data_IF_940260521485
#
_entry.id   IF_940260521485
#
_cell.length_a   1.000
_cell.length_b   1.000
_cell.length_c   1.000
_cell.angle_alpha   90.00
_cell.angle_beta   90.00
_cell.angle_gamma   90.00
#
_symmetry.space_group_name_H-M   'P 1'
#
loop_
_entity.id
_entity.type
_entity.pdbx_description
1 polymer ?
#
# COMPACT_ATOMS: atom_id res chain seq x y z
N UNK A 1 19.98 -7.53 -30.01
CA UNK A 1 19.49 -7.10 -28.42
C UNK A 1 18.83 -6.11 -28.81
N UNK A 2 17.10 -6.29 -28.52
CA UNK A 2 16.31 -5.38 -28.16
C UNK A 2 16.02 -4.88 -26.34
N UNK A 3 16.16 -5.86 -25.78
CA UNK A 3 16.10 -5.58 -24.64
C UNK A 3 15.25 -4.38 -23.75
N UNK A 4 16.27 -3.17 -23.47
CA UNK A 4 16.11 -2.04 -22.64
C UNK A 4 14.15 -1.70 -22.35
N UNK A 5 13.49 -1.53 -23.75
CA UNK A 5 12.82 -1.18 -24.19
C UNK A 5 11.03 -1.71 -23.98
N UNK A 6 11.78 -3.31 -23.96
CA UNK A 6 10.52 -3.72 -23.61
C UNK A 6 10.49 -4.36 -21.65
N UNK A 7 11.41 -4.32 -21.00
CA UNK A 7 11.69 -4.58 -19.81
C UNK A 7 10.67 -3.18 -19.36
N UNK A 8 11.30 -1.86 -19.83
CA UNK A 8 10.52 -0.13 -19.23
C UNK A 8 8.91 -0.72 -19.25
N UNK A 9 8.49 -1.07 -19.94
CA UNK A 9 7.24 -1.38 -20.88
C UNK A 9 6.44 -2.57 -19.66
N UNK A 10 7.16 -3.45 -19.59
CA UNK A 10 6.71 -4.87 -18.51
C UNK A 10 7.03 -4.32 -16.87
N UNK A 11 7.81 -3.38 -16.79
CA UNK A 11 7.69 -2.80 -15.26
C UNK A 11 6.70 -1.67 -15.07
N UNK A 12 6.05 -0.86 -15.86
CA UNK A 12 5.18 -0.25 -16.15
C UNK A 12 3.59 -1.02 -15.83
N UNK A 13 3.74 -1.82 -16.73
CA UNK A 13 2.54 -2.40 -16.04
C UNK A 13 2.32 -3.60 -15.29
N UNK A 14 3.33 -3.61 -14.23
CA UNK A 14 3.55 -4.63 -13.39
C UNK A 14 3.53 -3.44 -11.88
N UNK A 15 3.83 -2.08 -12.28
CA UNK A 15 3.22 -1.21 -11.33
C UNK A 15 1.58 -0.56 -11.73
N UNK A 16 1.47 -0.96 -12.57
CA UNK A 16 -0.50 -0.51 -12.60
C UNK A 16 -0.91 -1.44 -11.93
N UNK A 17 -0.80 -2.94 -12.02
CA UNK A 17 -1.42 -3.55 -11.81
C UNK A 17 -1.19 -3.91 -10.10
N UNK A 18 0.50 -3.44 -9.15
CA UNK A 18 0.71 -3.19 -8.04
C UNK A 18 -0.69 -1.83 -7.44
N UNK A 19 -0.27 -0.82 -8.24
CA UNK A 19 -1.62 0.37 -7.90
C UNK A 19 -2.52 0.07 -7.75
N UNK A 20 -2.92 -1.07 -8.79
CA UNK A 20 -4.69 -1.34 -8.54
C UNK A 20 -4.96 -2.22 -7.26
N UNK A 21 -3.89 -3.21 -7.22
CA UNK A 21 -4.06 -3.92 -6.11
C UNK A 21 -4.26 -3.38 -4.58
N UNK A 22 -3.20 -2.31 -4.88
CA UNK A 22 -3.04 -1.35 -3.42
C UNK A 22 -4.14 -0.79 -3.05
N UNK A 23 -5.27 0.02 -4.05
CA UNK A 23 -6.31 0.60 -4.13
C UNK A 23 -7.38 -0.15 -3.38
N UNK A 24 -7.24 -1.77 -4.01
CA UNK A 24 -8.63 -2.67 -3.52
C UNK A 24 -8.06 -2.76 -2.06
N UNK A 25 -6.86 -3.21 -1.97
CA UNK A 25 -7.02 -4.19 -0.32
C UNK A 25 -6.47 -2.27 1.20
N UNK A 26 -5.93 -1.12 0.29
CA UNK A 26 -6.39 -0.25 1.11
C UNK A 26 -7.83 0.13 1.44
N UNK A 27 -9.20 0.02 0.26
CA UNK A 27 -10.37 -0.06 0.31
C UNK A 27 -10.90 -0.84 1.25
N UNK A 28 -10.55 -2.20 1.36
CA UNK A 28 -10.71 -3.16 2.16
C UNK A 28 -10.26 -3.31 3.70
N UNK A 29 -9.41 -2.58 3.54
CA UNK A 29 -8.52 -2.45 5.47
C UNK A 29 -9.41 -1.00 5.90
N UNK A 30 -9.28 0.20 4.95
CA UNK A 30 -10.39 1.27 5.29
C UNK A 30 -11.93 0.80 6.00
N UNK A 31 -12.17 0.28 4.98
CA UNK A 31 -14.33 -0.34 5.28
C UNK A 31 -13.99 -1.15 6.54
N UNK A 32 -12.67 -2.02 6.75
CA UNK A 32 -12.94 -2.82 7.91
C UNK A 32 -12.31 -2.34 9.38
N UNK A 33 -11.68 -1.10 9.08
CA UNK A 33 -11.30 -0.39 10.15
C UNK A 33 -12.62 0.33 10.49
N UNK A 34 -12.86 1.19 9.70
CA UNK A 34 -14.48 2.03 9.60
C UNK A 34 -15.55 1.24 9.99
N UNK A 35 -15.85 0.05 9.93
CA UNK A 35 -16.62 -1.04 10.76
C UNK A 35 -16.08 -1.60 11.92
N UNK A 36 -14.85 -1.68 12.21
CA UNK A 36 -14.77 -1.90 13.81
C UNK A 36 -14.94 -0.62 14.62
N UNK A 37 -14.80 0.18 13.90
CA UNK A 37 -15.07 1.83 14.40
C UNK A 37 -16.68 2.07 14.83
N UNK A 38 -17.29 1.63 13.98
CA UNK A 38 -18.58 1.85 13.64
C UNK A 38 -19.78 1.21 15.07
N UNK A 39 -19.11 -0.31 14.70
CA UNK A 39 -19.92 -1.30 15.88
C UNK A 39 -19.32 -1.25 17.29
N UNK A 40 -18.01 -0.45 17.58
CA UNK A 40 -17.38 -0.70 18.56
C UNK A 40 -16.83 -1.90 19.21
N UNK A 41 -16.35 -3.01 18.23
CA UNK A 41 -16.27 -4.37 18.55
C UNK A 41 -14.62 -4.36 19.37
N UNK A 42 -13.82 -3.79 19.28
CA UNK A 42 -12.51 -3.77 20.00
C UNK A 42 -12.29 -2.25 20.56
N UNK A 43 -11.18 -2.30 21.67
CA UNK A 43 -10.73 -1.19 21.74
C UNK A 43 -9.48 -1.41 21.42
N UNK A 44 -9.47 -0.45 19.83
CA UNK A 44 -7.83 -0.46 18.88
C UNK A 44 -7.72 1.00 19.17
N UNK A 45 -6.14 0.71 18.74
CA UNK A 45 -5.38 1.84 18.77
C UNK A 45 -5.52 2.71 17.41
N UNK A 46 -6.98 3.75 17.54
CA UNK A 46 -7.43 4.05 16.30
C UNK A 46 -6.50 5.23 15.53
N UNK A 47 -5.50 6.17 16.79
CA UNK A 47 -4.57 6.69 16.29
C UNK A 47 -3.69 6.29 15.43
N UNK A 48 -3.26 5.40 15.70
CA UNK A 48 -2.04 4.41 14.58
C UNK A 48 -2.87 3.39 13.44
N UNK A 49 -3.86 3.30 13.45
CA UNK A 49 -4.56 2.66 12.27
C UNK A 49 -5.06 3.62 11.53
N UNK A 50 -5.21 5.21 11.74
CA UNK A 50 -6.00 6.65 11.27
C UNK A 50 -4.08 6.85 10.44
N UNK A 51 -2.90 6.81 10.92
CA UNK A 51 -2.21 7.08 10.82
C UNK A 51 -1.24 6.16 9.85
N UNK A 52 -1.43 4.70 10.04
CA UNK A 52 -0.94 3.53 9.00
C UNK A 52 -1.59 3.54 7.76
N UNK A 53 -3.51 3.86 7.66
CA UNK A 53 -3.92 3.73 6.84
C UNK A 53 -3.54 5.72 5.73
N UNK A 54 -3.43 6.57 6.56
CA UNK A 54 -3.10 7.74 5.62
C UNK A 54 -1.56 8.06 4.81
N UNK A 55 -0.71 6.95 5.45
CA UNK A 55 0.76 6.54 5.15
C UNK A 55 0.54 5.73 3.47
N UNK A 56 -0.63 4.63 4.02
CA UNK A 56 -0.85 3.76 2.47
C UNK A 56 -1.33 4.85 1.13
N UNK A 57 -2.37 5.70 1.78
CA UNK A 57 -2.94 6.14 0.63
C UNK A 57 -1.85 7.63 -0.07
N UNK A 58 -1.13 8.36 1.58
CA UNK A 58 0.12 9.03 0.56
C UNK A 58 0.90 8.35 -0.66
N UNK A 59 1.27 6.99 -0.35
CA UNK A 59 2.49 5.94 -1.34
C UNK A 59 1.08 6.12 -2.69
N UNK A 60 -0.28 5.67 -2.25
CA UNK A 60 -1.00 5.22 -3.50
C UNK A 60 -1.37 6.31 -3.95
N UNK A 61 -1.25 7.85 -3.73
CA UNK A 61 -1.35 8.81 -4.48
C UNK A 61 -0.33 8.76 -5.02
N UNK A 62 1.06 8.90 -4.40
CA UNK A 62 2.65 9.03 -5.11
C UNK A 62 2.41 8.14 -6.39
N UNK A 63 2.24 7.08 -6.35
CA UNK A 63 2.44 6.34 -7.21
C UNK A 63 1.90 6.20 -8.63
N UNK A 64 0.34 6.73 -8.51
CA UNK A 64 -0.53 7.21 -8.98
C UNK A 64 -0.21 8.60 -10.09
N UNK A 65 0.41 9.42 -9.26
CA UNK A 65 1.25 10.67 -10.32
C UNK A 65 2.25 9.66 -10.35
N UNK A 66 2.70 9.54 -10.53
CA UNK A 66 4.04 8.73 -10.94
C UNK A 66 4.08 8.16 -12.31
N UNK A 67 2.46 6.88 -11.88
CA UNK A 67 2.23 6.24 -13.14
C UNK A 67 1.84 7.42 -14.21
N UNK A 68 1.33 8.50 -14.09
CA UNK A 68 1.14 9.71 -14.68
C UNK A 68 2.16 10.22 -15.58
N UNK A 69 3.15 10.31 -14.98
CA UNK A 69 3.97 10.77 -15.24
C UNK A 69 5.06 10.19 -16.26
N UNK A 70 5.87 10.50 -17.33
CA UNK A 70 6.25 9.48 -18.25
C UNK A 70 7.62 9.60 -17.98
N UNK A 71 8.16 9.20 -16.37
CA UNK A 71 9.35 9.47 -16.19
C UNK A 71 9.63 8.06 -16.31
N UNK A 72 11.51 7.85 -16.41
CA UNK A 72 11.99 6.22 -16.53
C UNK A 72 11.26 5.51 -14.63
N UNK A 73 11.57 4.28 -15.27
CA UNK A 73 10.65 3.95 -13.82
C UNK A 73 11.87 2.62 -13.61
N UNK A 74 12.74 2.79 -12.39
CA UNK A 74 13.52 1.79 -12.89
C UNK A 74 12.90 0.44 -11.54
N UNK A 75 13.69 -0.40 -11.68
CA UNK A 75 13.35 -1.94 -10.66
C UNK A 75 13.41 -1.83 -9.25
N UNK A 76 14.49 -0.96 -8.88
CA UNK A 76 15.09 -0.55 -7.71
C UNK A 76 13.75 0.66 -6.79
N UNK A 77 13.01 1.22 -7.81
CA UNK A 77 11.89 1.92 -7.07
C UNK A 77 10.62 0.75 -7.34
N UNK A 78 10.41 0.11 -8.13
CA UNK A 78 9.24 -1.27 -7.96
C UNK A 78 9.58 -1.87 -6.80
N UNK A 79 11.00 -2.16 -6.27
CA UNK A 79 10.89 -3.25 -5.04
C UNK A 79 10.95 -2.20 -3.99
N UNK A 80 11.32 -1.40 -4.12
CA UNK A 80 11.25 -0.44 -2.75
C UNK A 80 9.63 0.16 -2.56
N UNK A 81 8.69 0.28 -3.53
CA UNK A 81 7.06 0.38 -3.48
C UNK A 81 6.84 -1.48 -2.75
N UNK A 82 7.43 -2.03 -2.84
CA UNK A 82 6.93 -3.50 -2.33
C UNK A 82 7.13 -3.46 -1.11
N UNK A 83 8.47 -3.07 -0.57
CA UNK A 83 8.78 -3.19 0.61
C UNK A 83 8.19 -2.65 1.40
N UNK A 84 7.71 -0.77 0.87
CA UNK A 84 6.77 0.28 2.03
C UNK A 84 5.55 -0.68 1.78
N UNK A 85 5.22 -1.34 1.01
CA UNK A 85 3.04 -2.14 1.36
C UNK A 85 3.47 -3.27 1.99
N UNK A 86 4.75 -3.35 2.36
CA UNK A 86 4.59 -4.84 3.33
C UNK A 86 4.67 -4.42 4.45
N UNK A 87 5.97 -3.43 4.78
CA UNK A 87 5.54 -2.57 6.07
C UNK A 87 4.63 -2.23 6.19
N UNK A 88 3.46 -1.38 5.60
CA UNK A 88 2.38 -0.45 5.57
C UNK A 88 1.70 -1.81 6.52
N UNK A 89 1.11 -2.99 5.66
CA UNK A 89 0.38 -4.04 5.95
C UNK A 89 1.06 -4.42 7.29
N UNK A 90 2.02 -4.80 7.49
CA UNK A 90 2.19 -5.32 8.65
C UNK A 90 2.28 -4.20 9.94
N UNK A 91 2.59 -3.49 10.03
CA UNK A 91 2.13 -2.19 11.08
C UNK A 91 0.41 -2.50 11.11
N UNK A 92 -0.12 -2.41 10.35
CA UNK A 92 -1.95 -2.14 10.35
C UNK A 92 -2.01 -3.88 10.79
N UNK A 93 -1.30 -4.69 10.52
CA UNK A 93 -1.94 -6.38 11.33
C UNK A 93 -1.30 -6.24 12.38
N UNK A 94 -0.20 -5.56 12.94
CA UNK A 94 0.21 -5.67 14.23
C UNK A 94 -0.56 -4.42 15.39
N UNK A 95 -1.23 -3.55 14.63
CA UNK A 95 -2.20 -2.76 15.43
C UNK A 95 -3.12 -3.05 15.39
N UNK A 96 -4.03 -4.21 14.40
CA UNK A 96 -5.37 -4.42 14.41
C UNK A 96 -5.56 -5.83 15.28
N UNK A 97 -4.49 -6.26 16.07
CA UNK A 97 -4.36 -7.61 16.81
C UNK A 97 -3.72 -8.80 16.45
N UNK A 98 -2.73 -8.38 15.20
CA UNK A 98 -1.94 -9.57 14.49
C UNK A 98 -0.48 -9.42 15.22
N UNK A 99 -0.01 -10.27 14.93
CA UNK A 99 1.30 -11.16 15.49
C UNK A 99 2.38 -11.03 16.31
N UNK A 100 2.25 -9.51 17.21
CA UNK A 100 2.81 -9.67 18.46
C UNK A 100 2.39 -8.39 18.93
N UNK A 101 1.05 -8.28 18.81
CA UNK A 101 -0.02 -7.13 19.82
C UNK A 101 0.57 -7.27 20.94
N UNK A 102 0.76 -5.77 21.74
CA UNK A 102 1.24 -6.21 23.20
C UNK A 102 0.07 -5.02 24.02
N UNK A 103 -1.15 -5.14 23.71
CA UNK A 103 -2.94 -5.19 23.83
C UNK A 103 -3.23 -6.18 23.84
#
# INVERSE_FOLDING_TARGET
MLAPVQMLSATRQNLWRLTFIRILVLAAQAGSVGIAWLFDFLPLPWLQLSITLACSLVLCGLTVIRLRTSLPLTELEYALQLALDLLIHSALLYYSGGSANPF
#
